data_IF_028237359383
#
_entry.id   IF_028237359383
#
_cell.length_a   1.000
_cell.length_b   1.000
_cell.length_c   1.000
_cell.angle_alpha   90.00
_cell.angle_beta   90.00
_cell.angle_gamma   90.00
#
_symmetry.space_group_name_H-M   'P 1'
#
loop_
_entity.id
_entity.type
_entity.pdbx_description
1 polymer ?
#
# COMPACT_ATOMS: atom_id res chain seq x y z
N UNK A 1 -3.20 0.19 19.23
CA UNK A 1 -2.12 -0.61 19.57
C UNK A 1 -0.92 0.30 19.27
N UNK A 2 -0.23 -0.08 20.55
CA UNK A 2 1.30 -0.05 20.78
C UNK A 2 2.21 -0.18 19.68
N UNK A 3 3.12 0.80 19.23
CA UNK A 3 4.32 0.96 18.42
C UNK A 3 5.04 -0.93 18.22
N UNK A 4 5.55 -0.59 19.85
CA UNK A 4 6.11 -1.86 20.39
C UNK A 4 5.28 -3.18 19.94
N UNK A 5 4.31 -3.13 20.10
CA UNK A 5 2.75 -4.46 19.98
C UNK A 5 2.97 -4.82 18.30
N UNK A 6 2.89 -3.70 17.66
CA UNK A 6 2.72 -3.63 16.44
C UNK A 6 4.42 -4.31 15.86
N UNK A 7 5.24 -3.72 15.84
CA UNK A 7 6.88 -4.26 15.31
C UNK A 7 7.06 -5.94 15.53
N UNK A 8 6.47 -6.31 17.15
CA UNK A 8 6.52 -7.36 17.34
C UNK A 8 5.92 -8.59 16.35
N UNK A 9 4.55 -8.22 16.22
CA UNK A 9 3.63 -8.30 15.28
C UNK A 9 4.42 -8.73 13.72
N UNK A 10 4.90 -8.00 13.33
CA UNK A 10 5.76 -7.87 12.06
C UNK A 10 6.66 -8.60 11.90
N UNK A 11 7.50 -8.82 12.75
CA UNK A 11 8.70 -9.59 12.84
C UNK A 11 8.23 -10.94 12.69
N UNK A 12 6.87 -11.25 13.62
CA UNK A 12 6.75 -12.39 13.47
C UNK A 12 5.90 -13.02 11.99
N UNK A 13 5.59 -12.10 11.75
CA UNK A 13 5.05 -12.34 10.07
C UNK A 13 5.98 -12.44 9.11
N UNK A 14 7.16 -11.52 9.24
CA UNK A 14 8.09 -12.00 8.41
C UNK A 14 8.70 -13.07 9.18
N UNK A 15 9.25 -13.58 9.91
CA UNK A 15 9.64 -14.64 10.45
C UNK A 15 8.88 -15.99 9.99
N UNK A 16 7.91 -15.96 9.74
CA UNK A 16 6.60 -16.94 9.65
C UNK A 16 6.46 -17.00 8.03
N UNK A 17 6.45 -15.78 7.34
CA UNK A 17 6.48 -15.67 5.56
C UNK A 17 8.25 -16.91 4.80
N UNK A 18 8.92 -16.57 6.05
CA UNK A 18 10.18 -16.76 5.53
C UNK A 18 10.33 -18.80 5.73
N UNK A 19 9.51 -19.05 6.80
CA UNK A 19 9.27 -20.66 7.24
C UNK A 19 8.05 -21.37 6.66
N UNK A 20 7.26 -20.33 5.81
CA UNK A 20 6.48 -21.22 5.20
C UNK A 20 6.94 -20.80 3.36
N UNK A 21 7.62 -19.86 2.97
CA UNK A 21 8.27 -20.25 1.85
C UNK A 21 9.23 -21.44 1.85
N UNK A 22 9.93 -21.50 2.81
CA UNK A 22 10.75 -22.73 3.55
C UNK A 22 10.10 -23.78 2.89
N UNK A 23 8.88 -24.48 3.34
CA UNK A 23 8.25 -25.31 3.68
C UNK A 23 7.38 -25.29 2.23
N UNK A 24 6.83 -24.72 1.60
CA UNK A 24 6.50 -24.76 0.21
C UNK A 24 7.16 -25.08 -0.84
N UNK A 25 8.20 -24.24 -0.99
CA UNK A 25 9.10 -23.90 -1.53
C UNK A 25 10.48 -25.34 -2.29
N UNK A 26 10.32 -26.03 -1.64
CA UNK A 26 11.43 -27.01 -1.07
C UNK A 26 12.11 -28.04 -2.41
N UNK A 27 11.40 -27.25 -3.49
CA UNK A 27 11.78 -27.96 -4.69
C UNK A 27 11.89 -26.86 -6.02
N UNK A 28 12.04 -25.59 -5.86
CA UNK A 28 12.46 -24.52 -6.75
C UNK A 28 13.19 -23.90 -6.57
N UNK A 29 13.93 -23.58 -7.77
CA UNK A 29 15.22 -22.43 -7.17
C UNK A 29 15.70 -21.76 -6.10
N UNK A 30 16.76 -22.22 -5.24
CA UNK A 30 16.74 -20.76 -4.12
C UNK A 30 16.34 -19.34 -4.84
N UNK A 31 17.08 -18.95 -5.60
CA UNK A 31 16.54 -17.01 -5.73
C UNK A 31 15.26 -16.91 -5.89
N UNK A 32 14.14 -17.93 -6.64
CA UNK A 32 12.46 -17.48 -6.75
C UNK A 32 12.00 -17.86 -5.29
N UNK A 33 12.44 -18.48 -4.64
CA UNK A 33 12.00 -18.97 -3.14
C UNK A 33 12.40 -17.86 -2.48
N UNK A 34 13.02 -17.25 -2.51
CA UNK A 34 13.45 -16.08 -1.62
C UNK A 34 12.83 -15.20 -2.08
N UNK A 35 12.65 -14.32 -3.28
CA UNK A 35 11.73 -13.59 -3.83
C UNK A 35 10.40 -13.72 -3.38
N UNK A 36 9.87 -15.10 -3.37
CA UNK A 36 8.52 -15.04 -2.95
C UNK A 36 8.52 -14.83 -1.55
N UNK A 37 9.75 -15.59 -0.15
CA UNK A 37 9.33 -15.28 1.05
C UNK A 37 9.24 -13.54 1.12
N UNK A 38 10.06 -12.75 0.26
CA UNK A 38 10.49 -11.22 0.59
C UNK A 38 8.52 -11.00 0.34
N UNK A 39 8.06 -11.08 -0.80
CA UNK A 39 6.83 -10.44 -1.53
C UNK A 39 5.45 -11.08 -0.86
N UNK A 40 5.00 -11.90 0.06
CA UNK A 40 4.81 -12.62 1.45
C UNK A 40 4.92 -11.92 2.22
N UNK A 41 5.91 -11.59 2.80
CA UNK A 41 6.57 -10.68 4.26
C UNK A 41 6.11 -8.94 3.69
N UNK A 42 5.98 -8.68 2.47
CA UNK A 42 5.49 -7.33 1.90
C UNK A 42 4.01 -7.25 2.35
N UNK A 43 2.70 -8.25 1.38
CA UNK A 43 1.81 -8.23 2.14
C UNK A 43 1.73 -8.31 3.22
N UNK A 44 1.84 -9.28 3.90
CA UNK A 44 1.38 -9.52 5.15
C UNK A 44 1.64 -7.95 6.32
N UNK A 45 3.13 -7.55 5.72
CA UNK A 45 3.41 -6.20 6.76
C UNK A 45 2.13 -5.01 6.07
N UNK A 46 1.72 -5.08 4.56
CA UNK A 46 1.17 -4.28 4.08
C UNK A 46 -0.58 -4.79 4.66
N UNK A 47 -1.26 -5.58 4.88
CA UNK A 47 -2.42 -6.04 6.15
C UNK A 47 -1.89 -5.22 6.96
N UNK A 48 -1.09 -5.64 7.90
CA UNK A 48 -1.04 -5.54 9.49
C UNK A 48 -0.97 -3.69 9.30
N UNK A 49 -0.70 -3.19 8.35
CA UNK A 49 -0.84 -1.85 8.52
C UNK A 49 -2.47 -1.23 7.88
N UNK A 50 -3.14 -1.76 7.25
CA UNK A 50 -4.48 -1.64 7.25
C UNK A 50 -5.21 -2.00 8.72
N UNK A 51 -5.09 -3.02 9.15
CA UNK A 51 -5.91 -3.17 10.31
C UNK A 51 -4.96 -2.32 11.31
N UNK A 52 -4.31 -2.22 11.74
CA UNK A 52 -3.89 -1.03 12.68
C UNK A 52 -3.70 0.55 12.74
N UNK A 53 -4.13 0.88 11.29
CA UNK A 53 -4.19 2.30 10.84
C UNK A 53 -5.23 2.73 10.49
N UNK A 54 -6.39 3.43 10.79
CA UNK A 54 -7.35 3.98 10.94
C UNK A 54 -7.49 5.20 9.31
N UNK A 55 -6.22 6.06 9.69
CA UNK A 55 -6.27 7.01 8.82
C UNK A 55 -5.86 6.38 7.12
N UNK A 56 -6.35 7.72 6.42
CA UNK A 56 -6.34 7.45 5.21
C UNK A 56 -5.08 7.44 4.57
N UNK A 57 -4.18 7.85 4.88
CA UNK A 57 -2.46 7.71 4.52
C UNK A 57 -2.07 6.75 5.01
N UNK A 58 -2.23 6.04 6.13
CA UNK A 58 -1.54 4.67 6.41
C UNK A 58 -2.90 3.55 5.44
N UNK A 59 -4.03 3.37 5.55
CA UNK A 59 -4.47 2.53 4.50
C UNK A 59 -4.26 2.73 2.53
N UNK A 60 -3.23 3.77 2.06
CA UNK A 60 -3.33 3.90 1.03
C UNK A 60 -1.51 3.63 0.94
N UNK A 61 -0.93 3.44 1.79
CA UNK A 61 0.51 3.03 2.15
C UNK A 61 0.19 1.79 2.86
N UNK A 62 -0.38 1.00 3.28
CA UNK A 62 -0.98 -0.50 3.44
C UNK A 62 -1.17 -0.96 2.33
N UNK A 63 -1.71 -0.58 1.47
CA UNK A 63 -2.41 -1.14 -0.31
C UNK A 63 -1.40 -0.84 -0.90
N UNK A 64 -0.59 0.10 -1.27
CA UNK A 64 0.71 0.54 -2.16
C UNK A 64 1.75 -0.78 -1.93
N UNK A 65 1.97 -1.23 -0.51
CA UNK A 65 2.66 -2.17 -0.06
C UNK A 65 2.16 -3.78 -0.39
N UNK A 66 0.64 -4.07 -0.21
CA UNK A 66 0.14 -5.02 -0.76
C UNK A 66 0.22 -5.40 -2.14
N UNK A 67 -0.05 -3.96 -2.94
CA UNK A 67 0.82 -4.40 -4.11
C UNK A 67 1.85 -4.73 -4.85
N UNK A 68 2.59 -3.92 -4.18
CA UNK A 68 4.58 -3.94 -4.49
C UNK A 68 4.54 -5.24 -4.08
N UNK A 69 4.34 -6.13 -2.83
CA UNK A 69 4.18 -7.89 -2.81
C UNK A 69 3.48 -8.32 -3.65
N UNK A 70 2.38 -7.85 -4.34
CA UNK A 70 1.93 -9.22 -5.60
C UNK A 70 2.36 -8.96 -6.61
N UNK A 71 3.19 -7.55 -7.04
CA UNK A 71 4.02 -7.76 -8.28
C UNK A 71 5.22 -8.56 -8.20
N UNK A 72 5.91 -8.41 -6.80
CA UNK A 72 7.18 -8.71 -6.14
C UNK A 72 7.16 -10.83 -6.55
N UNK A 73 6.18 -11.44 -5.91
CA UNK A 73 5.59 -12.38 -6.04
C UNK A 73 5.23 -12.71 -7.50
N UNK A 74 4.56 -12.36 -8.22
CA UNK A 74 4.56 -12.60 -9.72
C UNK A 74 5.75 -12.27 -10.60
N UNK A 75 6.60 -11.47 -10.50
CA UNK A 75 8.09 -11.83 -11.29
C UNK A 75 8.83 -12.86 -10.84
N UNK A 76 8.73 -13.34 -9.08
CA UNK A 76 9.46 -14.09 -8.39
C UNK A 76 8.73 -15.35 -9.27
N UNK A 77 7.66 -15.74 -9.63
CA UNK A 77 6.95 -16.58 -9.85
C UNK A 77 7.14 -16.68 -11.73
N UNK A 78 8.19 -17.05 -11.64
CA UNK A 78 9.04 -17.73 -13.46
C UNK A 78 7.22 -18.13 -14.08
N UNK A 79 6.79 -16.96 -15.09
CA UNK A 79 5.56 -17.67 -15.90
C UNK A 79 4.42 -16.98 -15.87
N UNK A 80 3.96 -15.99 -14.75
CA UNK A 80 2.97 -15.40 -14.55
C UNK A 80 3.03 -14.06 -15.30
N UNK A 81 3.03 -14.12 -16.13
CA UNK A 81 3.04 -12.32 -17.08
C UNK A 81 1.36 -11.29 -16.85
N UNK A 82 0.32 -12.46 -16.68
CA UNK A 82 -0.98 -11.81 -16.58
C UNK A 82 -1.23 -11.32 -15.81
N UNK A 83 -1.06 -12.38 -14.46
CA UNK A 83 -0.89 -11.17 -13.05
C UNK A 83 0.14 -9.89 -12.63
N UNK A 84 1.28 -10.24 -13.57
CA UNK A 84 1.69 -8.53 -14.02
C UNK A 84 0.92 -7.23 -14.12
N UNK A 85 0.73 -7.85 -15.43
CA UNK A 85 -0.11 -7.01 -16.45
C UNK A 85 -1.58 -6.21 -16.07
N UNK A 86 -2.06 -7.68 -15.00
CA UNK A 86 -3.72 -7.00 -14.52
C UNK A 86 -2.89 -5.99 -12.71
N UNK A 87 -1.65 -6.17 -12.43
CA UNK A 87 -1.50 -5.27 -10.90
C UNK A 87 -0.82 -3.95 -11.34
N UNK A 88 0.04 -3.49 -12.19
CA UNK A 88 -0.21 -2.47 -13.52
C UNK A 88 -0.98 -2.03 -13.66
N UNK A 89 -2.18 -2.34 -14.49
CA UNK A 89 -3.43 -1.84 -14.73
C UNK A 89 -4.07 -1.65 -13.39
N UNK A 90 -4.10 -1.79 -12.52
CA UNK A 90 -4.88 -1.71 -11.03
C UNK A 90 -4.42 -0.33 -10.50
N UNK A 91 -3.03 -0.60 -10.40
CA UNK A 91 -2.03 0.46 -9.80
C UNK A 91 -2.25 1.78 -10.18
N UNK A 92 -1.91 1.75 -11.82
CA UNK A 92 -2.59 3.18 -12.68
C UNK A 92 -4.18 3.49 -12.52
N UNK A 93 -5.28 2.36 -12.32
CA UNK A 93 -6.69 3.03 -11.51
C UNK A 93 -6.95 3.80 -10.53
N UNK A 94 -6.04 3.42 -9.55
CA UNK A 94 -5.43 3.74 -8.03
C UNK A 94 -4.89 5.11 -8.09
N UNK A 95 -3.70 5.31 -9.14
CA UNK A 95 -3.18 6.52 -8.88
C UNK A 95 -4.45 7.79 -9.30
N UNK A 96 -5.03 7.24 -10.26
CA UNK A 96 -6.17 8.16 -10.85
C UNK A 96 -6.82 8.53 -9.32
N UNK A 97 -7.39 7.64 -8.66
CA UNK A 97 -8.46 8.10 -7.64
C UNK A 97 -7.75 8.84 -6.60
N UNK A 98 -6.42 8.66 -6.47
CA UNK A 98 -5.71 9.19 -5.76
C UNK A 98 -5.76 11.01 -5.66
N UNK A 99 -5.17 10.75 -7.39
CA UNK A 99 -5.33 12.45 -7.90
C UNK A 99 -6.14 12.80 -7.88
N UNK A 100 -7.13 12.60 -7.86
CA UNK A 100 -8.67 12.69 -8.01
C UNK A 100 -9.43 13.68 -6.75
N UNK A 101 -8.93 12.57 -5.58
CA UNK A 101 -8.99 12.94 -4.07
C UNK A 101 -8.41 14.14 -3.70
N UNK A 102 -6.86 14.21 -4.50
CA UNK A 102 -6.00 15.41 -4.35
C UNK A 102 -7.00 16.86 -5.12
N UNK A 103 -7.17 16.37 -6.01
CA UNK A 103 -7.42 17.69 -6.95
C UNK A 103 -8.87 18.18 -6.49
N UNK A 104 -9.87 17.01 -6.24
CA UNK A 104 -11.18 17.61 -5.03
C UNK A 104 -10.87 18.36 -3.87
N UNK A 105 -9.87 17.52 -3.11
CA UNK A 105 -9.39 18.42 -1.68
C UNK A 105 -8.81 19.79 -2.16
N UNK A 106 -7.91 20.10 -2.87
CA UNK A 106 -7.58 21.40 -3.51
C UNK A 106 -8.31 22.33 -3.85
N UNK A 107 -9.89 21.88 -4.84
CA UNK A 107 -10.90 22.55 -5.15
C UNK A 107 -11.29 23.31 -4.09
N UNK A 108 -11.85 22.31 -2.78
CA UNK A 108 -12.67 22.47 -1.69
C UNK A 108 -11.64 23.75 -0.91
N UNK A 109 -10.38 22.82 -0.33
CA UNK A 109 -9.91 24.07 -0.09
C UNK A 109 -9.84 25.58 -0.62
N UNK A 110 -9.70 25.77 -1.96
CA UNK A 110 -9.74 27.30 -2.71
C UNK A 110 -11.04 27.92 -2.65
N UNK A 111 -12.32 27.27 -2.88
CA UNK A 111 -13.43 27.80 -2.63
C UNK A 111 -13.71 28.79 -1.28
N UNK A 112 -13.28 27.67 -0.55
CA UNK A 112 -12.99 28.10 1.32
C UNK A 112 -12.43 29.14 1.79
N UNK A 113 -10.94 29.20 0.92
CA UNK A 113 -10.19 30.18 1.57
C UNK A 113 -10.90 31.98 0.17
N UNK A 114 -11.20 31.64 -0.91
CA UNK A 114 -11.90 32.60 -1.49
C UNK A 114 -13.01 33.50 -0.99
N UNK A 115 -13.93 32.58 -0.23
CA UNK A 115 -15.38 33.28 0.23
C UNK A 115 -14.99 34.16 1.39
N UNK A 116 -13.75 33.67 2.18
CA UNK A 116 -13.01 34.38 3.25
C UNK A 116 -12.93 35.32 3.32
N UNK A 117 -12.40 35.66 2.08
CA UNK A 117 -11.45 36.70 1.83
C UNK A 117 -12.33 38.10 0.90
N UNK A 118 -13.46 37.91 0.39
CA UNK A 118 -14.40 38.89 -0.35
C UNK A 118 -14.75 39.18 0.66
N UNK A 119 -15.66 38.57 1.97
CA UNK A 119 -16.59 38.99 2.92
C UNK A 119 -15.81 40.04 3.41
N UNK A 120 -14.53 40.11 3.79
CA UNK A 120 -13.74 40.94 4.91
C UNK A 120 -13.74 42.37 4.19
N UNK A 121 -13.20 42.01 2.83
CA UNK A 121 -13.62 43.57 1.80
C UNK A 121 -15.17 44.17 1.41
N UNK A 122 -16.14 43.64 2.24
CA UNK A 122 -17.66 44.15 1.74
C UNK A 122 -18.12 44.50 3.28
N UNK A 123 -17.97 44.20 4.50
CA UNK A 123 -18.25 44.88 5.89
C UNK A 123 -17.35 45.60 6.76
N UNK A 124 -16.61 46.67 6.22
CA UNK A 124 -16.28 47.56 7.36
C UNK A 124 -15.64 49.11 6.80
N UNK A 125 -16.85 49.75 6.77
CA UNK A 125 -16.77 51.46 6.77
C UNK A 125 -16.70 52.04 5.68
#
# INVERSE_FOLDING_TARGET
VGIGSTMFIGLGLVALSMVVMMRVTGQAAPVAREDLAFALSVILLGMLMMVTRRNAVGQVIGFMSLENGLVLAATGAKGMPLVVEISVAFSVLIAFIVIGIFLFRIRERFDTVDLSALDRHRGGQ
#
